data_IF_693810503217
#
_entry.id   IF_693810503217
#
_cell.length_a   1.000
_cell.length_b   1.000
_cell.length_c   1.000
_cell.angle_alpha   90.00
_cell.angle_beta   90.00
_cell.angle_gamma   90.00
#
_symmetry.space_group_name_H-M   'P 1'
#
loop_
_entity.id
_entity.type
_entity.pdbx_description
1 polymer ?
#
# COMPACT_ATOMS: atom_id res chain seq x y z
N UNK A 1 -41.99 21.61 10.71
CA UNK A 1 -40.67 21.87 10.23
C UNK A 1 -40.11 21.26 11.13
N UNK A 2 -39.27 20.40 11.31
CA UNK A 2 -38.36 19.90 12.56
C UNK A 2 -37.13 19.79 12.42
N UNK A 3 -36.16 21.02 12.77
CA UNK A 3 -34.95 21.39 12.96
C UNK A 3 -33.92 20.21 13.17
N UNK A 4 -33.19 19.41 12.28
CA UNK A 4 -32.20 18.46 12.46
C UNK A 4 -31.04 19.06 12.78
N UNK A 5 -30.26 18.78 14.51
CA UNK A 5 -29.33 19.09 14.82
C UNK A 5 -28.09 18.72 14.11
N UNK A 6 -27.00 19.13 13.60
CA UNK A 6 -26.07 19.46 13.17
C UNK A 6 -25.10 18.07 14.11
N UNK A 7 -24.84 17.05 12.92
CA UNK A 7 -23.77 15.90 13.63
C UNK A 7 -22.52 17.00 14.12
N UNK A 8 -22.19 17.62 14.98
CA UNK A 8 -20.73 17.52 15.05
C UNK A 8 -19.44 16.78 15.05
N UNK A 9 -19.01 16.17 14.18
CA UNK A 9 -17.75 15.68 14.37
C UNK A 9 -16.75 15.85 15.08
N UNK A 10 -16.40 15.11 16.12
CA UNK A 10 -15.22 15.18 16.88
C UNK A 10 -14.46 14.40 15.68
N UNK A 11 -12.92 14.41 15.33
CA UNK A 11 -12.30 13.83 15.30
C UNK A 11 -11.39 12.97 15.73
N UNK A 12 -11.47 11.48 15.75
CA UNK A 12 -10.84 10.50 16.29
C UNK A 12 -9.88 10.60 16.56
N UNK A 13 -9.55 10.20 17.80
CA UNK A 13 -7.86 10.61 18.14
C UNK A 13 -7.19 9.92 17.85
N UNK A 14 -5.80 9.85 17.69
CA UNK A 14 -4.48 8.94 16.72
C UNK A 14 -4.37 7.87 18.05
N UNK A 15 -4.59 7.85 18.77
CA UNK A 15 -4.41 6.62 19.84
C UNK A 15 -5.31 5.15 18.93
N UNK A 16 -6.54 5.56 18.23
CA UNK A 16 -6.93 4.73 17.09
C UNK A 16 -6.48 4.94 15.90
N UNK A 17 -4.90 4.91 15.44
CA UNK A 17 -4.67 4.42 14.52
C UNK A 17 -3.33 3.41 13.99
N UNK A 18 -4.30 2.31 14.10
CA UNK A 18 -3.37 1.07 14.10
C UNK A 18 -3.71 0.37 12.17
N UNK A 19 -2.97 -0.37 12.08
CA UNK A 19 -3.14 -0.59 10.34
C UNK A 19 -4.56 -1.41 10.19
N UNK A 20 -5.48 -1.97 11.26
CA UNK A 20 -6.61 -2.36 10.83
C UNK A 20 -7.88 -1.07 11.16
N UNK A 21 -7.38 0.30 11.70
CA UNK A 21 -8.42 1.02 11.47
C UNK A 21 -7.70 2.26 10.33
N UNK A 22 -7.06 1.90 10.07
CA UNK A 22 -6.53 2.76 8.84
C UNK A 22 -7.19 2.19 7.35
N UNK A 23 -7.63 1.11 7.58
CA UNK A 23 -8.57 0.71 6.31
C UNK A 23 -9.87 0.70 6.67
N UNK A 24 -10.29 1.06 7.82
CA UNK A 24 -11.63 1.23 8.03
C UNK A 24 -12.00 2.81 8.31
N UNK A 25 -11.03 3.83 8.89
CA UNK A 25 -11.17 5.36 9.03
C UNK A 25 -10.80 6.10 8.36
N UNK A 26 -10.43 5.96 6.86
CA UNK A 26 -10.13 6.82 5.78
C UNK A 26 -11.66 7.16 4.39
N UNK A 27 -11.67 8.20 5.22
CA UNK A 27 -12.76 8.99 4.05
C UNK A 27 -11.08 9.82 2.80
N UNK A 28 -11.42 9.79 2.03
CA UNK A 28 -10.19 10.34 0.99
C UNK A 28 -10.56 11.56 1.48
N UNK A 29 -11.88 12.75 1.76
CA UNK A 29 -11.69 13.84 2.05
C UNK A 29 -10.79 14.03 3.65
N UNK A 30 -10.57 13.34 4.28
CA UNK A 30 -9.79 13.53 5.45
C UNK A 30 -8.09 13.41 5.14
N UNK A 31 -7.68 12.13 4.42
CA UNK A 31 -6.28 12.93 3.64
C UNK A 31 -5.92 14.15 3.47
N UNK A 32 -7.09 14.47 2.45
CA UNK A 32 -6.61 15.66 1.22
C UNK A 32 -6.89 16.88 2.38
N UNK A 33 -7.36 16.82 3.29
CA UNK A 33 -7.93 17.79 4.23
C UNK A 33 -6.21 17.87 5.29
N UNK A 34 -5.62 16.49 5.55
CA UNK A 34 -4.92 16.71 6.57
C UNK A 34 -3.29 17.22 4.92
N UNK A 35 -3.57 16.54 3.99
CA UNK A 35 -2.22 17.32 2.96
C UNK A 35 -2.80 19.01 3.34
N UNK A 36 -3.67 19.30 2.74
CA UNK A 36 -3.56 20.92 2.69
C UNK A 36 -3.61 21.37 4.63
N UNK A 37 -3.58 21.03 5.50
CA UNK A 37 -3.38 21.52 6.83
C UNK A 37 -1.45 21.41 7.08
N UNK A 38 -1.18 20.31 6.57
CA UNK A 38 0.29 20.43 6.38
C UNK A 38 1.07 21.11 5.75
N UNK A 39 0.64 21.46 4.41
CA UNK A 39 1.07 22.55 3.26
C UNK A 39 0.47 23.60 3.54
N UNK A 40 -0.62 24.30 4.74
CA UNK A 40 -0.66 25.39 5.37
C UNK A 40 0.17 25.60 6.41
N UNK A 41 0.54 24.60 6.85
CA UNK A 41 1.62 24.61 8.28
C UNK A 41 2.95 24.91 7.47
N UNK A 42 3.48 24.00 6.51
CA UNK A 42 4.77 24.75 5.71
C UNK A 42 4.86 26.12 5.32
N UNK A 43 3.33 26.50 5.41
CA UNK A 43 3.24 28.41 4.43
C UNK A 43 3.52 29.42 5.87
N UNK A 44 2.83 28.62 6.80
CA UNK A 44 2.82 29.73 7.82
C UNK A 44 4.77 29.48 8.85
N UNK A 45 5.36 28.51 8.54
CA UNK A 45 6.87 27.99 9.49
C UNK A 45 7.73 28.57 8.04
N UNK A 46 8.11 29.32 7.25
CA UNK A 46 8.62 29.82 5.89
C UNK A 46 10.06 29.31 6.61
N UNK A 47 10.64 29.63 7.53
CA UNK A 47 12.25 29.74 7.74
C UNK A 47 12.37 28.16 8.38
N UNK A 48 11.53 27.38 8.85
CA UNK A 48 11.43 26.19 8.98
C UNK A 48 11.41 25.13 7.62
N UNK A 49 10.46 25.70 7.06
CA UNK A 49 10.56 25.35 5.62
C UNK A 49 11.67 25.22 4.42
N UNK A 50 12.26 26.71 4.45
CA UNK A 50 13.31 26.99 3.94
C UNK A 50 14.41 26.65 4.57
N UNK A 51 14.93 26.08 5.30
CA UNK A 51 15.79 25.13 6.05
C UNK A 51 16.05 24.36 5.14
N UNK A 52 14.51 23.38 5.29
CA UNK A 52 14.78 21.79 5.10
C UNK A 52 14.69 21.77 3.64
N UNK A 53 14.19 22.29 2.69
CA UNK A 53 14.44 22.55 1.35
C UNK A 53 15.77 23.29 0.65
N UNK A 54 16.51 23.95 1.66
CA UNK A 54 18.12 24.26 1.24
C UNK A 54 19.00 22.52 1.52
N UNK A 55 18.62 22.43 2.42
CA UNK A 55 19.48 20.87 3.03
C UNK A 55 19.10 19.65 1.88
N UNK A 56 17.52 19.74 1.58
CA UNK A 56 17.34 18.74 0.60
C UNK A 56 18.09 19.13 -1.21
N UNK A 57 18.16 20.36 -1.15
CA UNK A 57 18.52 21.49 -2.65
C UNK A 57 20.18 20.85 -2.33
N UNK A 58 20.59 20.83 -1.32
CA UNK A 58 22.45 20.65 -1.27
C UNK A 58 22.71 19.23 -1.15
N UNK A 59 21.50 18.12 -1.09
CA UNK A 59 21.50 16.66 -1.16
C UNK A 59 21.40 16.19 -2.37
N UNK A 60 20.39 16.86 -3.10
CA UNK A 60 20.25 16.28 -4.60
C UNK A 60 21.12 16.73 -5.60
N UNK A 61 21.95 17.94 -5.30
CA UNK A 61 22.97 18.78 -5.80
C UNK A 61 23.93 17.25 -5.71
N UNK A 62 24.37 16.58 -4.52
CA UNK A 62 25.46 15.65 -4.27
C UNK A 62 24.76 14.77 -5.13
N UNK A 63 23.82 14.04 -5.04
CA UNK A 63 23.27 12.84 -5.49
C UNK A 63 23.73 13.01 -6.94
N UNK A 64 23.06 14.44 -7.62
CA UNK A 64 23.29 14.45 -9.02
C UNK A 64 24.95 14.53 -9.69
N UNK A 65 25.79 14.66 -8.93
CA UNK A 65 27.23 14.40 -8.74
C UNK A 65 27.12 12.99 -8.86
N UNK A 66 26.65 12.06 -8.32
CA UNK A 66 26.71 10.55 -8.10
C UNK A 66 26.79 10.24 -6.90
N UNK A 67 27.46 10.59 -6.06
CA UNK A 67 26.94 10.36 -4.56
C UNK A 67 26.00 9.86 -3.93
N UNK A 68 25.79 8.77 -2.95
CA UNK A 68 25.17 7.61 -2.28
C UNK A 68 25.35 8.33 -0.98
N UNK A 69 24.40 8.95 -0.66
CA UNK A 69 24.08 9.48 0.59
C UNK A 69 23.19 8.81 1.72
N UNK A 70 22.31 7.90 1.13
CA UNK A 70 21.37 7.01 1.93
C UNK A 70 21.89 5.38 1.79
N UNK A 71 22.11 4.58 2.52
CA UNK A 71 22.19 3.09 2.56
C UNK A 71 20.34 2.71 1.82
N UNK A 72 20.72 1.97 0.49
CA UNK A 72 19.22 1.22 0.78
C UNK A 72 19.39 0.22 1.85
N UNK A 73 17.65 0.21 2.08
CA UNK A 73 17.13 -0.94 3.51
C UNK A 73 17.62 -2.71 1.94
N UNK A 74 17.77 -3.29 2.65
CA UNK A 74 18.42 -4.54 2.38
C UNK A 74 17.17 -5.56 2.16
N UNK A 75 16.00 -5.06 3.28
CA UNK A 75 14.62 -5.62 2.77
C UNK A 75 13.41 -5.10 1.91
N UNK A 76 14.04 -3.89 1.66
CA UNK A 76 13.15 -3.22 0.93
C UNK A 76 13.15 -4.11 -0.86
N UNK A 77 12.30 -4.66 -1.51
CA UNK A 77 12.25 -5.51 -2.21
C UNK A 77 12.16 -4.96 -3.80
N UNK A 78 11.76 -3.25 -3.11
CA UNK A 78 11.02 -2.78 -4.68
C UNK A 78 12.52 -2.19 -5.62
N UNK A 79 13.52 -1.97 -4.81
CA UNK A 79 14.94 -1.80 -4.95
C UNK A 79 16.44 -2.81 -4.98
N UNK A 80 15.38 -4.34 -5.15
CA UNK A 80 16.23 -5.91 -5.28
C UNK A 80 17.19 -5.80 -6.64
N UNK A 81 16.14 -5.30 -7.70
CA UNK A 81 17.53 -5.58 -8.89
C UNK A 81 19.05 -4.72 -9.14
N UNK A 82 19.28 -5.28 -9.17
CA UNK A 82 20.74 -4.89 -9.55
C UNK A 82 21.10 -3.47 -10.03
N UNK A 83 20.46 -2.98 -11.19
CA UNK A 83 20.23 -2.18 -11.99
C UNK A 83 20.13 -0.77 -11.22
N UNK A 84 19.69 -0.85 -9.89
CA UNK A 84 19.21 0.37 -8.98
C UNK A 84 20.49 0.81 -8.36
N UNK A 85 21.97 -0.04 -8.23
CA UNK A 85 22.97 0.01 -7.18
C UNK A 85 24.34 0.32 -9.17
N UNK A 86 24.06 -0.38 -9.44
CA UNK A 86 24.97 -0.61 -11.14
C UNK A 86 24.45 0.62 -12.05
N UNK A 87 23.79 1.15 -11.85
CA UNK A 87 23.39 1.98 -13.67
C UNK A 87 23.48 3.14 -12.70
N UNK A 88 23.91 4.78 -13.40
CA UNK A 88 24.31 5.54 -12.76
C UNK A 88 22.69 6.35 -12.85
N UNK A 89 21.90 6.88 -13.37
CA UNK A 89 20.77 6.68 -13.60
C UNK A 89 19.31 6.27 -12.52
N UNK A 90 19.67 5.28 -12.68
CA UNK A 90 18.93 4.25 -11.60
C UNK A 90 19.35 4.61 -10.07
N UNK A 91 20.36 4.69 -9.90
CA UNK A 91 20.91 5.26 -8.25
C UNK A 91 20.89 6.68 -8.33
N UNK A 92 21.07 7.66 -8.49
CA UNK A 92 20.61 8.80 -8.96
C UNK A 92 19.25 9.56 -8.95
N UNK A 93 18.20 8.25 -9.20
CA UNK A 93 16.85 8.29 -9.15
C UNK A 93 15.91 7.91 -7.37
N UNK A 94 17.08 6.68 -7.28
CA UNK A 94 17.34 6.00 -5.84
C UNK A 94 17.15 6.72 -4.80
N UNK A 95 18.78 7.54 -4.72
CA UNK A 95 19.40 8.41 -3.97
C UNK A 95 18.51 9.84 -3.54
N UNK A 96 18.00 10.23 -5.09
CA UNK A 96 16.96 11.27 -4.45
C UNK A 96 15.77 11.38 -4.36
N UNK A 97 15.05 10.55 -4.40
CA UNK A 97 13.75 9.35 -3.32
C UNK A 97 14.06 9.21 -2.49
N UNK A 98 15.33 8.27 -1.84
CA UNK A 98 15.67 8.58 -0.34
C UNK A 98 16.14 9.65 0.21
N UNK A 99 16.61 10.55 -0.39
CA UNK A 99 17.09 11.97 0.23
C UNK A 99 15.58 12.57 0.46
N UNK A 100 14.87 12.58 -0.23
CA UNK A 100 13.17 13.60 -0.37
C UNK A 100 12.32 12.67 0.98
N UNK A 101 12.92 11.58 1.11
CA UNK A 101 11.97 10.74 2.07
C UNK A 101 12.19 10.57 3.59
N UNK A 102 13.51 11.09 3.50
CA UNK A 102 14.19 11.25 4.95
C UNK A 102 14.28 12.74 5.29
N UNK A 103 14.70 13.35 4.05
CA UNK A 103 14.18 15.25 4.74
C UNK A 103 13.11 15.47 4.61
N UNK A 104 11.69 15.21 4.31
CA UNK A 104 10.56 15.44 4.68
C UNK A 104 10.19 15.09 5.97
N UNK A 105 10.38 13.66 6.27
CA UNK A 105 10.50 12.94 7.51
C UNK A 105 10.67 13.84 8.64
N UNK A 106 12.22 14.00 8.30
CA UNK A 106 12.65 15.24 9.59
C UNK A 106 12.11 15.94 9.51
N UNK A 107 11.62 17.48 8.50
CA UNK A 107 10.60 18.26 8.59
C UNK A 107 9.23 18.07 9.78
N UNK A 108 8.68 17.19 9.07
CA UNK A 108 7.14 16.88 10.03
C UNK A 108 7.64 16.72 11.31
N UNK A 109 8.83 15.96 11.48
CA UNK A 109 9.37 15.70 13.40
C UNK A 109 9.84 16.42 13.38
N UNK A 110 10.36 18.03 13.02
CA UNK A 110 11.01 18.98 13.91
C UNK A 110 9.90 20.30 13.89
N UNK A 111 8.71 19.66 12.79
CA UNK A 111 7.30 20.41 13.19
C UNK A 111 6.55 20.95 14.14
N UNK A 112 6.48 22.33 14.66
CA UNK A 112 5.68 22.28 16.11
C UNK A 112 4.17 22.16 16.17
N UNK A 113 3.92 20.80 15.15
CA UNK A 113 2.54 20.16 15.21
C UNK A 113 2.00 19.76 16.21
N UNK A 114 1.06 20.09 16.83
CA UNK A 114 0.29 19.12 18.00
C UNK A 114 0.72 17.07 17.21
N UNK A 115 0.96 16.13 18.46
CA UNK A 115 0.87 14.92 18.49
C UNK A 115 0.04 13.94 17.45
N UNK A 116 -1.50 14.42 17.52
CA UNK A 116 -2.76 13.92 16.49
C UNK A 116 -1.96 14.63 15.27
N UNK A 117 -1.56 15.61 14.91
CA UNK A 117 -1.67 16.11 13.52
C UNK A 117 0.17 15.73 12.55
N UNK A 118 0.70 15.83 13.96
CA UNK A 118 2.07 15.07 13.51
C UNK A 118 2.16 13.25 12.99
N UNK A 119 1.08 12.54 13.63
CA UNK A 119 1.33 10.99 13.08
C UNK A 119 -0.15 11.18 11.65
N UNK A 120 -1.18 12.38 11.69
CA UNK A 120 -1.54 12.12 10.24
C UNK A 120 -1.03 12.68 8.99
N UNK A 121 0.01 13.23 9.36
CA UNK A 121 1.05 14.20 8.51
C UNK A 121 2.28 12.95 7.88
N UNK A 122 2.73 12.29 9.18
CA UNK A 122 3.40 10.67 8.53
C UNK A 122 2.59 9.99 8.03
N UNK A 123 1.64 9.58 8.43
CA UNK A 123 0.63 9.07 7.26
C UNK A 123 0.57 9.27 6.18
N UNK A 124 0.27 10.34 5.85
CA UNK A 124 -0.54 11.23 4.42
C UNK A 124 1.30 11.19 4.12
N UNK A 125 2.21 11.10 4.32
CA UNK A 125 3.32 11.28 3.39
C UNK A 125 3.75 9.82 3.20
N UNK A 126 3.48 8.68 4.31
CA UNK A 126 3.66 7.38 3.80
C UNK A 126 3.56 7.07 2.55
N UNK A 127 1.82 7.27 2.32
CA UNK A 127 1.07 7.04 1.43
C UNK A 127 1.76 7.56 -0.12
N UNK A 128 1.98 9.00 0.02
CA UNK A 128 2.36 9.72 -0.98
C UNK A 128 4.04 9.42 -1.72
N UNK A 129 5.06 9.35 -0.40
CA UNK A 129 6.08 8.50 -0.70
C UNK A 129 5.81 7.82 -1.58
N UNK A 130 5.22 6.26 -0.82
CA UNK A 130 5.20 5.07 -1.69
C UNK A 130 4.50 5.12 -3.07
N UNK A 131 3.86 6.16 -2.90
CA UNK A 131 2.75 5.98 -4.65
C UNK A 131 4.14 6.84 -5.34
N UNK A 132 4.68 7.95 -4.82
CA UNK A 132 6.05 8.22 -5.56
C UNK A 132 7.02 7.09 -6.13
N UNK A 133 7.22 6.24 -5.78
CA UNK A 133 8.25 5.63 -5.39
C UNK A 133 8.65 5.24 -6.81
N UNK A 134 10.29 5.38 -7.33
CA UNK A 134 10.73 5.34 -8.32
C UNK A 134 10.61 3.57 -9.32
N UNK A 135 10.19 2.63 -8.62
CA UNK A 135 9.34 1.49 -8.56
C UNK A 135 8.48 1.16 -9.30
N UNK A 136 7.42 2.67 -8.91
CA UNK A 136 6.06 2.29 -9.34
C UNK A 136 5.97 2.71 -11.09
N UNK A 137 7.33 3.58 -11.28
CA UNK A 137 7.15 3.96 -12.56
C UNK A 137 7.21 3.04 -14.16
N UNK A 138 6.88 3.06 -15.00
CA UNK A 138 6.92 2.13 -16.28
C UNK A 138 8.26 2.45 -16.62
N UNK A 139 9.03 3.00 -16.20
CA UNK A 139 10.94 3.68 -16.15
C UNK A 139 11.87 2.41 -15.32
N UNK A 140 10.81 1.76 -14.29
CA UNK A 140 11.39 0.91 -13.50
C UNK A 140 12.42 -0.44 -14.17
N UNK A 141 13.28 -0.65 -14.02
CA UNK A 141 14.62 -1.69 -14.56
C UNK A 141 13.44 -2.85 -14.98
N UNK A 142 13.17 -3.49 -13.84
CA UNK A 142 12.11 -4.56 -14.08
C UNK A 142 10.87 -4.80 -15.51
N UNK A 143 10.75 -3.70 -15.38
CA UNK A 143 9.66 -3.03 -16.21
C UNK A 143 10.22 -2.77 -17.67
N UNK A 144 11.27 -2.35 -17.66
CA UNK A 144 11.78 -2.00 -19.06
C UNK A 144 12.57 -3.36 -19.66
N UNK A 145 12.95 -4.52 -18.78
CA UNK A 145 13.57 -5.31 -18.63
C UNK A 145 12.72 -6.63 -19.40
N UNK A 146 11.00 -6.33 -18.92
CA UNK A 146 9.95 -7.56 -19.17
C UNK A 146 9.57 -6.55 -20.67
N UNK A 147 9.72 -5.86 -20.75
CA UNK A 147 8.93 -4.57 -22.27
C UNK A 147 9.85 -5.75 -23.20
N UNK A 148 11.39 -5.55 -22.94
CA UNK A 148 12.82 -6.09 -23.73
C UNK A 148 12.48 -7.32 -23.80
N UNK A 149 12.03 -8.18 -22.85
CA UNK A 149 12.27 -10.17 -23.16
C UNK A 149 10.98 -10.13 -23.39
N UNK A 150 10.20 -9.33 -23.66
CA UNK A 150 8.28 -9.71 -24.33
C UNK A 150 8.60 -9.43 -25.24
N UNK A 151 9.24 -8.22 -26.09
CA UNK A 151 9.19 -7.85 -27.23
C UNK A 151 8.08 -7.13 -27.36
N UNK A 152 7.45 -6.08 -25.93
CA UNK A 152 6.49 -5.36 -25.98
C UNK A 152 5.32 -6.07 -25.55
N UNK A 153 5.06 -7.40 -25.78
CA UNK A 153 4.29 -8.05 -25.72
C UNK A 153 3.30 -8.17 -23.94
N UNK A 154 4.27 -7.81 -22.85
CA UNK A 154 3.71 -7.41 -21.80
C UNK A 154 2.91 -6.15 -21.56
N UNK A 155 3.66 -5.39 -22.79
CA UNK A 155 2.72 -4.09 -22.16
C UNK A 155 1.48 -4.15 -23.30
N UNK A 156 0.95 -5.04 -24.57
CA UNK A 156 -0.01 -4.82 -25.47
C UNK A 156 -1.18 -5.90 -24.38
N UNK A 157 -0.76 -6.83 -23.79
CA UNK A 157 -1.22 -8.04 -22.59
C UNK A 157 -2.13 -7.07 -21.23
N UNK A 158 -0.88 -5.95 -20.77
CA UNK A 158 -1.21 -4.51 -19.84
C UNK A 158 -2.58 -3.67 -20.18
N UNK A 159 -2.15 -3.39 -21.33
CA UNK A 159 -3.31 -2.31 -21.92
C UNK A 159 -4.56 -3.52 -22.55
N UNK A 160 -4.69 -4.48 -23.08
CA UNK A 160 -5.51 -5.14 -23.11
C UNK A 160 -6.80 -5.69 -21.70
N UNK A 161 -5.50 -6.05 -20.71
CA UNK A 161 -6.44 -6.14 -19.22
C UNK A 161 -7.19 -5.02 -19.12
N UNK A 162 -6.22 -3.48 -19.55
CA UNK A 162 -6.99 -2.47 -18.67
C UNK A 162 -8.14 -2.21 -19.32
N UNK A 163 -8.28 -2.16 -20.76
CA UNK A 163 -9.34 -2.11 -21.47
C UNK A 163 -10.50 -2.69 -21.16
N UNK A 164 -9.89 -4.42 -21.05
CA UNK A 164 -11.54 -5.43 -20.65
C UNK A 164 -11.74 -5.28 -19.18
N UNK A 165 -11.04 -4.36 -18.38
CA UNK A 165 -11.46 -4.22 -16.75
C UNK A 165 -12.31 -3.04 -16.55
N UNK A 166 -11.58 -2.02 -17.84
CA UNK A 166 -12.73 -0.80 -17.80
C UNK A 166 -14.29 -0.86 -18.70
N UNK A 167 -14.04 -2.10 -19.21
CA UNK A 167 -15.59 -2.33 -20.19
C UNK A 167 -16.28 -3.50 -18.92
N UNK A 168 -15.44 -4.25 -18.64
CA UNK A 168 -16.46 -5.50 -18.05
C UNK A 168 -15.94 -5.67 -16.47
N UNK A 169 -15.80 -4.65 -15.84
CA UNK A 169 -15.21 -4.69 -14.33
C UNK A 169 -15.29 -3.68 -13.93
N UNK A 170 -16.00 -2.89 -14.12
CA UNK A 170 -15.98 -1.27 -13.40
C UNK A 170 -14.85 -0.14 -13.27
N UNK A 171 -13.38 -0.46 -14.21
CA UNK A 171 -12.57 0.48 -14.41
C UNK A 171 -11.62 -0.76 -12.74
N UNK A 172 -11.88 -1.58 -11.88
CA UNK A 172 -11.45 -1.88 -11.07
C UNK A 172 -10.06 -3.26 -11.78
N UNK A 173 -9.43 -3.29 -11.49
CA UNK A 173 -8.20 -4.83 -11.95
C UNK A 173 -8.71 -5.60 -11.54
N UNK A 174 -8.68 -6.97 -12.58
CA UNK A 174 -9.28 -8.44 -12.06
C UNK A 174 -8.11 -8.99 -11.38
N UNK A 175 -8.41 -8.87 -10.16
CA UNK A 175 -7.17 -9.39 -9.23
C UNK A 175 -7.43 -10.86 -8.81
N UNK A 176 -8.19 -12.16 -9.77
CA UNK A 176 -8.73 -12.86 -9.70
C UNK A 176 -9.48 -13.82 -10.95
N UNK A 177 -8.78 -14.71 -12.24
CA UNK A 177 -10.00 -15.08 -13.03
C UNK A 177 -11.57 -15.40 -12.06
N UNK A 178 -12.73 -15.27 -12.62
CA UNK A 178 -13.46 -15.75 -11.99
C UNK A 178 -14.39 -16.91 -12.16
N UNK A 179 -13.73 -17.77 -13.34
CA UNK A 179 -13.67 -18.93 -13.94
C UNK A 179 -12.84 -20.19 -12.92
N UNK A 180 -11.91 -19.98 -12.17
CA UNK A 180 -10.69 -20.62 -11.82
C UNK A 180 -11.17 -21.70 -10.66
N UNK A 181 -12.38 -21.20 -10.04
CA UNK A 181 -12.83 -21.58 -8.50
C UNK A 181 -13.96 -22.37 -8.73
N UNK A 182 -13.80 -23.81 -8.94
CA UNK A 182 -14.74 -24.50 -8.58
C UNK A 182 -14.92 -25.22 -7.77
N UNK A 183 -16.18 -25.69 -6.96
CA UNK A 183 -16.52 -25.93 -5.79
C UNK A 183 -16.32 -27.45 -5.59
N UNK A 184 -15.30 -27.87 -4.97
CA UNK A 184 -14.99 -29.40 -5.08
C UNK A 184 -14.07 -29.86 -5.90
N UNK A 185 -13.37 -28.78 -6.64
CA UNK A 185 -12.34 -29.22 -7.58
C UNK A 185 -11.09 -28.00 -7.44
N UNK A 186 -11.04 -27.03 -7.35
CA UNK A 186 -10.31 -25.88 -7.27
C UNK A 186 -10.31 -25.47 -6.02
N UNK A 187 -11.64 -25.24 -5.00
CA UNK A 187 -12.26 -24.68 -3.79
C UNK A 187 -12.87 -26.14 -3.23
N UNK A 188 -12.56 -25.84 -1.36
CA UNK A 188 -13.24 -26.71 -0.83
C UNK A 188 -12.68 -28.19 -1.18
N UNK A 189 -11.74 -28.56 -1.32
CA UNK A 189 -11.32 -29.67 -1.70
C UNK A 189 -10.74 -30.88 -0.55
N UNK A 190 -10.98 -30.52 1.05
CA UNK A 190 -10.85 -31.10 1.55
C UNK A 190 -11.47 -32.07 1.49
N UNK A 191 -10.73 -33.53 2.15
CA UNK A 191 -11.82 -34.70 2.00
C UNK A 191 -12.41 -34.68 3.09
N UNK A 192 -13.84 -35.60 2.71
CA UNK A 192 -14.49 -35.27 3.73
C UNK A 192 -15.92 -35.96 2.61
N UNK A 193 -16.78 -36.25 3.73
CA UNK A 193 -18.15 -36.60 3.82
C UNK A 193 -19.08 -35.90 4.58
N UNK A 194 -20.59 -35.89 4.11
CA UNK A 194 -21.58 -35.02 4.75
C UNK A 194 -22.18 -36.34 5.51
N UNK A 195 -21.83 -36.01 6.86
CA UNK A 195 -22.86 -37.40 7.82
C UNK A 195 -24.13 -36.97 8.14
N UNK A 196 -24.59 -35.88 8.16
CA UNK A 196 -25.76 -35.42 9.03
C UNK A 196 -26.35 -34.28 8.07
N UNK A 197 -27.52 -34.21 7.55
CA UNK A 197 -28.14 -33.09 6.69
C UNK A 197 -29.64 -32.78 6.59
N UNK A 198 -30.05 -31.51 7.16
CA UNK A 198 -31.25 -31.18 7.20
C UNK A 198 -31.78 -30.02 6.46
N UNK A 199 -33.05 -28.99 6.59
CA UNK A 199 -33.26 -27.94 5.96
C UNK A 199 -32.43 -27.01 6.28
N UNK A 200 -31.59 -27.13 7.29
CA UNK A 200 -30.89 -25.51 7.87
C UNK A 200 -29.25 -25.31 7.91
N UNK A 201 -28.53 -27.18 7.09
CA UNK A 201 -27.35 -27.34 7.45
C UNK A 201 -26.54 -28.57 6.69
N UNK A 202 -26.00 -28.85 6.35
CA UNK A 202 -25.37 -29.87 6.19
C UNK A 202 -23.75 -30.17 7.17
N UNK A 203 -23.92 -31.04 8.08
CA UNK A 203 -22.40 -31.43 9.15
C UNK A 203 -21.74 -32.63 7.37
N UNK A 204 -20.30 -31.93 7.43
CA UNK A 204 -19.58 -32.40 6.71
C UNK A 204 -18.10 -32.97 8.45
N UNK A 205 -17.83 -34.52 7.76
CA UNK A 205 -16.74 -34.05 8.58
C UNK A 205 -15.73 -34.94 7.72
N UNK A 206 -14.45 -34.14 8.11
CA UNK A 206 -13.47 -34.39 7.13
C UNK A 206 -12.78 -35.76 7.40
N UNK A 207 -12.07 -36.32 6.63
CA UNK A 207 -11.01 -37.73 6.51
C UNK A 207 -9.77 -36.70 7.42
N UNK A 208 -9.43 -37.52 8.20
CA UNK A 208 -7.98 -37.62 9.16
C UNK A 208 -6.86 -37.66 8.05
N UNK A 209 -6.08 -36.61 8.29
CA UNK A 209 -4.49 -36.72 7.75
C UNK A 209 -3.63 -36.94 8.78
N UNK A 210 -3.60 -37.51 9.77
CA UNK A 210 -2.72 -38.01 10.57
C UNK A 210 -3.31 -39.52 11.58
N UNK A 211 -2.27 -40.23 11.82
CA UNK A 211 -2.64 -41.80 12.53
C UNK A 211 -3.20 -41.44 13.86
N UNK A 212 -3.11 -40.27 14.57
CA UNK A 212 -3.90 -39.90 15.97
C UNK A 212 -4.91 -38.61 16.13
N UNK A 213 -5.67 -38.47 16.60
CA UNK A 213 -6.45 -37.70 15.97
C UNK A 213 -6.57 -36.82 18.07
N UNK A 214 -7.28 -35.98 18.76
CA UNK A 214 -7.38 -35.64 19.84
C UNK A 214 -9.15 -36.27 20.21
N UNK A 215 -9.26 -36.48 21.57
CA UNK A 215 -9.66 -37.26 21.72
C UNK A 215 -11.31 -36.38 21.55
N UNK A 216 -11.12 -35.27 21.60
CA UNK A 216 -12.52 -34.02 21.67
C UNK A 216 -12.33 -33.69 20.58
N UNK A 217 -13.90 -33.95 19.47
CA UNK A 217 -13.83 -33.04 18.18
C UNK A 217 -13.85 -31.73 18.53
N UNK A 218 -13.12 -31.31 17.02
CA UNK A 218 -13.45 -29.47 16.97
C UNK A 218 -14.43 -29.20 16.07
N UNK A 219 -15.36 -28.57 16.53
CA UNK A 219 -16.81 -28.23 15.87
C UNK A 219 -16.47 -27.11 15.24
N UNK A 220 -16.04 -26.64 13.88
CA UNK A 220 -16.52 -24.78 13.36
C UNK A 220 -17.84 -24.83 13.02
N UNK A 221 -18.57 -23.75 13.61
CA UNK A 221 -20.02 -23.31 13.47
C UNK A 221 -20.48 -22.44 12.55
N UNK A 222 -21.78 -22.41 11.51
CA UNK A 222 -21.25 -21.55 10.56
C UNK A 222 -21.38 -20.46 11.18
N UNK A 223 -20.72 -19.41 10.03
CA UNK A 223 -20.72 -18.31 10.50
C UNK A 223 -21.44 -17.30 8.94
N UNK A 224 -22.58 -17.18 9.29
CA UNK A 224 -23.18 -16.18 8.50
C UNK A 224 -22.65 -14.67 8.49
#
# INVERSE_FOLDING_TARGET
>A
MRDKPAREFSPTPAAFINAQSAITGLRGRDLFSTLRSVAAHGLRHPVHTARHALKLGGQLGRVLLGETLHPTNPHDNRFADPAWSLNPFYRRSLQAYLSWQKQVRHWIDESNMSPDDRARAHFAFALLNDALAPSNSLLNPLAIKEIFNSGGNSLVRGISHLVDDLLHNDGLPRQVTKQAFESGKTVATTTGSVVFRNELLELIQYKSMSEKQYSNPHRVPNKD
#
